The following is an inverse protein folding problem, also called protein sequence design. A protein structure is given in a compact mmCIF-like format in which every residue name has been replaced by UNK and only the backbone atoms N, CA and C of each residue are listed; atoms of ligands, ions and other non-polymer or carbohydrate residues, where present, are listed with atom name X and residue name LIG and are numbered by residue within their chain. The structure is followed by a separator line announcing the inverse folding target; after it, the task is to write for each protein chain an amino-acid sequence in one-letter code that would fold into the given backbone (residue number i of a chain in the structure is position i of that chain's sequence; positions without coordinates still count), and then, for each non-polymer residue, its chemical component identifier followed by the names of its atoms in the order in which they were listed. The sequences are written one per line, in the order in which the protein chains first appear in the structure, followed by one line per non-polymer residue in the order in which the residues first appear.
data_IF_494401195003
#
_entry.id   IF_494401195003
#
_cell.length_a   1.000
_cell.length_b   1.000
_cell.length_c   1.000
_cell.angle_alpha   90.00
_cell.angle_beta   90.00
_cell.angle_gamma   90.00
#
_symmetry.space_group_name_H-M   'P 1'
#
loop_
_entity.id
_entity.type
_entity.pdbx_description
1 polymer ?
#
# COMPACT_ATOMS: atom_id res chain seq x y z
N UNK A 1 20.22 11.69 -1.77
CA UNK A 1 19.25 12.62 -0.52
C UNK A 1 20.53 13.93 0.38
N UNK A 2 21.37 12.78 1.53
CA UNK A 2 22.46 13.37 1.70
C UNK A 2 23.05 14.64 1.48
N UNK A 3 24.00 14.28 0.09
CA UNK A 3 24.42 15.60 -0.30
C UNK A 3 23.46 16.39 -0.56
N UNK A 4 22.07 16.27 -1.20
CA UNK A 4 21.45 17.73 -1.66
C UNK A 4 20.28 17.75 -0.81
N UNK A 5 20.33 17.50 0.79
CA UNK A 5 19.09 17.66 1.55
C UNK A 5 20.17 18.45 2.81
N UNK A 6 21.01 18.20 2.88
CA UNK A 6 22.00 18.57 4.07
C UNK A 6 21.97 18.45 5.36
N UNK A 7 21.60 19.42 6.37
CA UNK A 7 21.33 19.49 7.69
C UNK A 7 19.89 19.70 7.90
N UNK A 8 19.00 19.50 6.58
CA UNK A 8 17.37 19.38 6.52
C UNK A 8 17.32 17.53 7.02
N UNK A 9 17.90 16.53 6.49
CA UNK A 9 17.61 14.95 6.74
C UNK A 9 18.33 14.80 7.99
N UNK A 10 17.76 14.76 8.95
CA UNK A 10 18.50 14.00 10.46
C UNK A 10 19.40 13.10 10.00
N UNK A 11 20.50 13.01 11.25
CA UNK A 11 21.78 12.07 11.01
C UNK A 11 20.60 10.80 12.37
N UNK A 12 20.75 9.96 11.67
CA UNK A 12 20.85 8.51 12.76
C UNK A 12 21.48 8.60 13.73
N UNK A 13 21.21 8.66 15.29
CA UNK A 13 22.06 8.31 15.88
C UNK A 13 22.06 6.75 15.99
N UNK A 14 23.04 6.08 16.88
CA UNK A 14 23.34 4.54 16.91
C UNK A 14 22.29 3.77 17.48
N UNK A 15 21.68 4.69 18.24
CA UNK A 15 20.30 4.11 18.65
C UNK A 15 19.08 3.76 17.56
N UNK A 16 18.85 4.83 17.08
CA UNK A 16 17.54 4.59 16.14
C UNK A 16 18.06 4.17 14.93
N UNK A 17 19.77 3.62 14.46
CA UNK A 17 19.95 3.01 13.30
C UNK A 17 19.70 1.22 13.77
N UNK A 18 19.69 0.65 15.20
CA UNK A 18 19.97 -0.05 15.74
C UNK A 18 17.96 -0.64 15.53
N UNK A 19 16.92 0.56 15.59
CA UNK A 19 15.44 0.16 15.50
C UNK A 19 15.16 -0.09 14.28
N UNK A 20 15.76 0.99 13.22
CA UNK A 20 15.34 0.90 11.74
C UNK A 20 15.95 -0.17 11.20
N UNK A 21 17.49 -0.68 11.37
CA UNK A 21 18.20 -1.23 10.50
C UNK A 21 17.38 -3.00 10.66
N UNK A 22 17.03 -3.20 9.61
CA UNK A 22 16.46 -4.77 9.38
C UNK A 22 15.38 -4.58 10.14
N UNK A 23 14.55 -3.85 10.15
CA UNK A 23 13.22 -3.63 10.79
C UNK A 23 11.68 -4.36 10.38
N UNK A 24 12.01 -4.77 9.29
CA UNK A 24 11.07 -5.34 7.91
C UNK A 24 11.76 -6.72 7.49
N UNK A 25 10.57 -7.93 7.96
CA UNK A 25 10.80 -9.07 7.28
C UNK A 25 10.44 -9.66 5.78
N UNK A 26 9.19 -8.09 5.53
CA UNK A 26 8.96 -8.32 4.04
C UNK A 26 9.20 -6.71 3.35
N UNK A 27 8.57 -6.90 2.00
CA UNK A 27 8.93 -5.27 1.35
C UNK A 27 7.25 -4.96 0.90
N UNK A 28 7.26 -3.87 1.56
CA UNK A 28 5.87 -3.94 1.11
C UNK A 28 5.72 -2.55 0.11
N UNK A 29 5.13 -2.47 -0.97
CA UNK A 29 5.22 -1.80 -2.04
C UNK A 29 3.88 -1.40 -2.50
N UNK A 30 3.35 0.11 -2.71
CA UNK A 30 2.63 0.63 -3.04
C UNK A 30 3.49 0.91 -4.72
N UNK A 31 2.53 0.53 -6.05
CA UNK A 31 3.01 0.98 -7.27
C UNK A 31 1.85 1.09 -8.00
N UNK A 32 2.36 2.30 -8.81
CA UNK A 32 0.60 2.91 -10.10
C UNK A 32 1.31 3.15 -11.59
N UNK A 33 2.53 3.44 -11.69
CA UNK A 33 2.99 4.18 -12.96
C UNK A 33 4.64 4.04 -12.73
N UNK A 34 5.65 4.36 -14.04
CA UNK A 34 6.71 4.53 -14.38
C UNK A 34 6.78 5.88 -15.10
N UNK A 35 7.90 6.92 -15.00
CA UNK A 35 8.67 7.97 -15.24
C UNK A 35 9.46 7.90 -15.80
N UNK A 36 9.78 8.31 -17.65
CA UNK A 36 10.93 8.40 -17.89
C UNK A 36 12.26 9.51 -17.07
N UNK A 37 13.30 9.20 -16.55
CA UNK A 37 13.90 10.73 -16.07
C UNK A 37 14.79 11.37 -16.89
N UNK A 38 15.16 12.66 -16.96
CA UNK A 38 16.25 13.24 -17.81
C UNK A 38 17.06 13.70 -16.83
N UNK A 39 18.20 14.24 -17.12
CA UNK A 39 19.12 14.95 -16.46
C UNK A 39 18.46 16.70 -17.04
N UNK A 40 18.70 16.94 -15.99
CA UNK A 40 17.79 19.32 -15.96
C UNK A 40 16.87 19.22 -14.99
N UNK A 41 16.27 19.76 -14.23
CA UNK A 41 15.22 20.32 -13.50
C UNK A 41 16.05 21.04 -12.15
N UNK A 42 15.13 21.53 -11.48
CA UNK A 42 15.43 22.41 -10.58
C UNK A 42 14.71 22.09 -9.27
N UNK A 43 13.66 21.78 -9.37
CA UNK A 43 12.92 20.95 -8.15
C UNK A 43 13.95 19.83 -7.17
N UNK A 44 14.16 20.24 -6.35
CA UNK A 44 15.12 19.08 -5.35
C UNK A 44 13.93 18.19 -4.58
N UNK A 45 12.44 18.29 -4.91
CA UNK A 45 11.45 17.11 -4.44
C UNK A 45 11.66 15.95 -5.27
N UNK A 46 12.24 16.24 -6.45
CA UNK A 46 12.02 15.26 -7.56
C UNK A 46 13.72 15.17 -7.54
N UNK A 47 14.95 15.42 -6.81
CA UNK A 47 16.12 14.98 -6.97
C UNK A 47 17.02 15.95 -7.89
N UNK A 48 16.15 17.00 -8.39
CA UNK A 48 16.79 17.60 -9.83
C UNK A 48 16.93 17.26 -11.42
N UNK A 49 16.14 16.11 -11.24
CA UNK A 49 15.57 15.67 -12.17
C UNK A 49 14.53 16.16 -13.53
N UNK A 50 13.93 15.94 -14.56
CA UNK A 50 12.72 15.84 -15.07
C UNK A 50 12.34 14.83 -15.05
N UNK A 51 10.98 14.14 -15.37
CA UNK A 51 10.43 12.95 -15.17
C UNK A 51 8.98 13.66 -16.19
N UNK A 52 8.93 12.96 -17.11
CA UNK A 52 7.80 12.74 -18.16
C UNK A 52 7.47 10.93 -18.15
N UNK A 53 6.53 11.39 -19.28
CA UNK A 53 6.07 9.81 -19.65
C UNK A 53 5.84 10.35 -21.02
N UNK A 54 6.20 10.86 -21.77
CA UNK A 54 6.76 11.53 -23.19
C UNK A 54 8.08 11.02 -23.60
N UNK A 55 8.52 9.62 -24.82
CA UNK A 55 9.62 9.05 -24.85
C UNK A 55 10.26 10.13 -26.39
N UNK A 56 11.56 10.08 -26.28
CA UNK A 56 12.24 11.12 -27.18
C UNK A 56 11.77 11.12 -28.25
N UNK A 57 10.89 10.26 -28.77
CA UNK A 57 9.67 10.08 -30.46
C UNK A 57 8.85 10.58 -30.00
N UNK A 58 8.40 11.10 -28.85
CA UNK A 58 7.13 12.04 -28.75
C UNK A 58 6.24 11.06 -28.30
N UNK A 59 6.07 9.79 -28.44
CA UNK A 59 5.13 8.75 -27.94
C UNK A 59 4.93 8.76 -26.25
N UNK A 60 3.62 8.29 -25.82
CA UNK A 60 3.23 8.54 -24.44
C UNK A 60 3.89 6.88 -24.16
N UNK A 61 4.18 6.78 -22.42
CA UNK A 61 4.55 5.57 -22.16
C UNK A 61 3.11 4.72 -22.05
N UNK A 62 2.62 4.98 -22.20
CA UNK A 62 1.00 3.95 -21.90
C UNK A 62 -0.21 4.80 -21.90
N UNK A 63 -1.38 4.21 -21.79
CA UNK A 63 -3.02 4.81 -21.42
C UNK A 63 -2.42 6.14 -19.94
N UNK A 64 -3.42 7.47 -20.57
CA UNK A 64 -3.04 8.04 -19.21
C UNK A 64 -4.57 7.95 -18.49
N UNK A 65 -4.07 7.42 -17.13
CA UNK A 65 -5.44 7.62 -16.18
C UNK A 65 -6.29 9.54 -15.94
N UNK A 66 -6.74 9.16 -15.13
CA UNK A 66 -7.74 10.51 -14.81
C UNK A 66 -6.93 11.45 -14.15
N UNK A 67 -5.86 11.24 -13.08
CA UNK A 67 -4.92 11.44 -12.32
C UNK A 67 -3.72 11.86 -13.48
N UNK A 68 -3.32 12.94 -13.83
CA UNK A 68 -2.12 14.11 -14.26
C UNK A 68 -1.13 12.60 -14.22
N UNK A 69 -0.44 12.38 -12.80
CA UNK A 69 0.51 11.62 -12.43
C UNK A 69 0.57 9.61 -12.90
N UNK A 70 -0.62 9.25 -12.97
CA UNK A 70 -0.17 8.07 -14.04
C UNK A 70 -0.28 7.81 -15.26
N UNK A 71 0.16 7.53 -15.98
CA UNK A 71 0.18 6.30 -16.99
C UNK A 71 0.73 4.88 -16.30
N UNK A 72 -0.44 4.14 -17.51
CA UNK A 72 -0.31 2.43 -17.43
C UNK A 72 1.24 2.52 -18.34
N UNK A 73 1.72 1.37 -17.67
CA UNK A 73 3.35 0.96 -17.94
C UNK A 73 3.78 -0.24 -17.19
N UNK A 74 3.22 -1.30 -17.93
CA UNK A 74 3.64 -2.58 -17.32
C UNK A 74 4.80 -3.15 -17.30
N UNK A 75 5.47 -2.93 -17.81
CA UNK A 75 7.11 -3.17 -18.52
C UNK A 75 7.99 -2.19 -17.03
N UNK A 76 7.34 -0.96 -17.02
CA UNK A 76 8.10 -0.59 -15.59
C UNK A 76 7.90 -0.92 -14.25
N UNK A 77 6.54 -1.84 -14.52
CA UNK A 77 6.40 -2.28 -13.12
C UNK A 77 6.78 -3.72 -12.68
N UNK A 78 7.40 -4.67 -14.04
CA UNK A 78 8.34 -5.78 -13.99
C UNK A 78 9.51 -5.28 -13.64
N UNK A 79 10.18 -4.09 -14.08
CA UNK A 79 11.73 -3.66 -13.80
C UNK A 79 11.43 -3.31 -12.29
N UNK A 80 10.75 -2.49 -11.94
CA UNK A 80 11.01 -2.39 -10.22
C UNK A 80 10.89 -3.63 -9.40
N UNK A 81 9.64 -4.26 -9.90
CA UNK A 81 9.83 -5.76 -9.04
C UNK A 81 11.24 -6.33 -8.99
N UNK A 82 11.97 -6.16 -10.12
CA UNK A 82 13.29 -7.09 -10.35
C UNK A 82 14.67 -5.78 -9.44
N UNK A 83 14.16 -4.57 -9.88
CA UNK A 83 15.05 -3.88 -9.34
C UNK A 83 14.98 -3.68 -7.15
N UNK A 84 13.54 -3.59 -6.94
CA UNK A 84 13.69 -3.97 -5.91
C UNK A 84 13.86 -5.41 -4.59
N UNK A 85 13.65 -6.31 -5.68
CA UNK A 85 13.87 -7.86 -5.71
C UNK A 85 15.96 -7.65 -5.17
N UNK A 86 16.43 -7.43 -6.54
CA UNK A 86 18.15 -7.52 -6.39
C UNK A 86 18.58 -6.68 -5.54
N UNK A 87 18.04 -5.66 -5.00
CA UNK A 87 18.35 -4.46 -3.84
C UNK A 87 18.32 -4.72 -2.73
N UNK A 88 17.16 -5.23 -2.32
CA UNK A 88 16.63 -5.49 -0.40
C UNK A 88 16.65 -6.76 -0.59
N UNK A 89 16.15 -7.65 -1.25
CA UNK A 89 16.11 -9.22 -1.02
C UNK A 89 15.45 -9.76 0.03
N UNK A 90 14.43 -8.61 0.23
CA UNK A 90 13.13 -8.87 0.97
C UNK A 90 12.23 -9.50 0.25
N UNK A 91 10.67 -10.63 0.67
CA UNK A 91 9.66 -10.86 -0.44
C UNK A 91 9.21 -10.08 0.10
N UNK A 92 8.26 -9.48 -1.47
CA UNK A 92 7.88 -8.69 -2.17
C UNK A 92 6.58 -9.07 -1.86
N UNK A 93 5.22 -7.66 -1.05
CA UNK A 93 3.88 -7.84 -0.87
C UNK A 93 3.51 -5.84 -2.10
N UNK A 94 3.01 -6.79 -3.48
CA UNK A 94 2.10 -5.57 -3.70
C UNK A 94 0.88 -5.06 -3.19
N UNK A 95 1.11 -4.01 -2.42
CA UNK A 95 0.27 -3.85 -1.40
C UNK A 95 -1.05 -2.69 -1.47
N UNK A 96 -0.55 -1.79 -2.94
CA UNK A 96 -1.63 -1.14 -3.76
C UNK A 96 -1.46 -1.09 -5.18
N UNK A 97 -1.84 -1.24 -6.18
CA UNK A 97 -1.56 -1.43 -7.07
C UNK A 97 -3.47 -0.97 -8.23
N UNK A 98 -3.50 -0.04 -9.11
CA UNK A 98 -4.61 0.25 -9.33
C UNK A 98 -4.58 1.46 -10.58
N UNK A 99 -5.38 1.79 -11.31
CA UNK A 99 -5.74 2.61 -12.17
C UNK A 99 -7.10 3.59 -11.93
N UNK A 100 -6.93 4.57 -12.69
CA UNK A 100 -8.73 6.03 -12.27
C UNK A 100 -8.81 6.43 -13.47
N UNK A 101 -10.14 5.54 -14.26
CA UNK A 101 -10.36 6.26 -15.93
C UNK A 101 -10.64 7.24 -15.53
N UNK A 102 -10.30 7.56 -16.69
CA UNK A 102 -10.58 8.68 -16.95
C UNK A 102 -12.12 9.48 -17.49
N UNK A 103 -12.31 10.31 -16.54
CA UNK A 103 -13.40 11.15 -16.47
C UNK A 103 -14.85 9.94 -16.23
N UNK A 104 -14.22 8.89 -15.62
CA UNK A 104 -15.36 7.92 -15.08
C UNK A 104 -16.83 8.34 -14.10
N UNK A 105 -16.13 9.52 -13.54
CA UNK A 105 -17.40 9.43 -12.31
C UNK A 105 -18.43 10.60 -12.97
N UNK A 106 -18.04 11.20 -14.42
CA UNK A 106 -19.07 11.97 -15.11
C UNK A 106 -19.43 10.73 -16.78
N UNK A 107 -19.25 9.73 -16.38
CA UNK A 107 -19.98 8.31 -17.43
C UNK A 107 -21.25 7.97 -16.94
N UNK A 108 -21.95 7.37 -18.03
CA UNK A 108 -23.09 6.48 -17.47
C UNK A 108 -22.73 5.64 -16.68
N UNK A 109 -23.48 4.86 -15.57
CA UNK A 109 -23.15 3.57 -14.87
C UNK A 109 -22.84 2.66 -15.52
N UNK A 110 -23.48 1.79 -16.84
CA UNK A 110 -22.89 1.03 -17.57
C UNK A 110 -21.64 1.19 -18.68
N UNK A 111 -21.30 2.19 -18.62
CA UNK A 111 -20.07 2.50 -19.44
C UNK A 111 -19.05 2.56 -18.08
N UNK A 112 -19.02 2.93 -16.86
CA UNK A 112 -17.90 2.66 -15.57
C UNK A 112 -17.84 1.76 -15.33
N UNK A 113 -18.90 0.64 -15.12
CA UNK A 113 -19.06 -0.64 -15.09
C UNK A 113 -17.89 -1.41 -15.70
N UNK A 114 -18.18 -1.10 -16.88
CA UNK A 114 -17.44 -1.58 -18.28
C UNK A 114 -15.97 -1.44 -18.13
N UNK A 115 -15.45 -0.32 -17.65
CA UNK A 115 -14.07 -0.50 -16.99
C UNK A 115 -13.11 -0.36 -17.68
N UNK A 116 -12.42 -0.55 -19.38
CA UNK A 116 -11.87 -1.46 -20.28
C UNK A 116 -10.64 -0.87 -20.01
N UNK A 117 -10.35 0.69 -19.32
CA UNK A 117 -8.75 0.85 -19.57
C UNK A 117 -8.09 0.26 -18.24
N UNK A 118 -9.23 0.04 -17.03
CA UNK A 118 -8.83 -0.25 -16.14
C UNK A 118 -8.48 -1.86 -15.71
N UNK A 119 -8.93 -2.15 -16.77
CA UNK A 119 -9.17 -3.85 -17.25
C UNK A 119 -7.64 -4.18 -17.95
N UNK A 120 -7.11 -3.15 -18.93
CA UNK A 120 -6.43 -3.20 -19.90
C UNK A 120 -4.87 -3.15 -19.11
N UNK A 121 -5.10 -2.05 -17.67
CA UNK A 121 -4.28 -2.08 -16.65
C UNK A 121 -3.78 -3.07 -15.89
N UNK A 122 -4.96 -3.88 -15.73
CA UNK A 122 -4.75 -5.08 -14.85
C UNK A 122 -4.24 -6.08 -15.09
N UNK A 123 -4.82 -6.16 -16.65
CA UNK A 123 -3.98 -7.57 -17.63
C UNK A 123 -2.35 -7.11 -18.00
N UNK A 124 -2.32 -6.14 -17.73
CA UNK A 124 -1.24 -5.78 -18.16
C UNK A 124 0.15 -6.25 -17.05
N UNK A 125 -0.58 -5.52 -15.92
CA UNK A 125 0.75 -5.49 -14.79
C UNK A 125 0.50 -6.89 -13.92
N UNK A 126 -0.66 -7.80 -14.23
CA UNK A 126 -0.81 -8.70 -13.83
C UNK A 126 0.26 -9.96 -14.52
N UNK A 127 0.20 -9.99 -16.26
CA UNK A 127 1.23 -10.43 -16.76
C UNK A 127 2.61 -10.30 -16.16
N UNK A 128 2.74 -8.89 -16.39
CA UNK A 128 4.18 -8.15 -15.78
C UNK A 128 4.66 -8.82 -14.35
N UNK A 129 3.51 -9.41 -13.04
CA UNK A 129 3.71 -9.87 -12.20
C UNK A 129 4.20 -11.41 -11.82
N UNK A 130 3.34 -12.32 -12.94
CA UNK A 130 3.10 -13.50 -13.45
C UNK A 130 5.00 -13.62 -13.98
N UNK A 131 5.38 -13.02 -15.35
CA UNK A 131 6.63 -13.02 -15.28
C UNK A 131 7.84 -12.64 -14.50
N UNK A 132 7.59 -11.77 -13.60
CA UNK A 132 8.56 -11.30 -12.53
C UNK A 132 8.72 -12.60 -11.73
N UNK A 133 7.34 -13.57 -11.36
CA UNK A 133 7.39 -14.77 -10.39
C UNK A 133 8.31 -15.59 -10.62
N UNK A 134 7.51 -15.71 -12.37
CA UNK A 134 8.37 -17.23 -12.89
C UNK A 134 9.19 -16.98 -13.76
N UNK A 135 9.61 -16.30 -14.25
CA UNK A 135 11.02 -16.22 -15.44
C UNK A 135 11.95 -15.59 -14.65
N UNK A 136 11.67 -14.09 -13.53
CA UNK A 136 12.81 -13.89 -12.82
C UNK A 136 13.05 -14.02 -11.70
N UNK A 137 12.63 -14.68 -11.05
CA UNK A 137 12.75 -15.74 -10.00
C UNK A 137 12.58 -14.37 -8.36
N UNK A 138 11.88 -13.52 -9.02
CA UNK A 138 10.87 -12.52 -7.54
C UNK A 138 10.58 -13.26 -6.47
N UNK A 139 10.31 -13.16 -5.44
CA UNK A 139 10.03 -13.55 -4.28
C UNK A 139 8.68 -12.73 -3.71
N UNK A 140 7.76 -12.66 -4.98
CA UNK A 140 6.34 -12.24 -4.36
C UNK A 140 5.11 -13.00 -3.93
N UNK A 141 4.59 -12.34 -2.77
CA UNK A 141 4.03 -13.23 -2.09
C UNK A 141 2.25 -12.35 -1.53
N UNK A 142 2.07 -11.43 -1.94
CA UNK A 142 0.73 -10.86 -2.55
C UNK A 142 1.00 -9.49 -3.36
N UNK A 143 -0.57 -9.40 -3.48
CA UNK A 143 -0.98 -8.86 -4.41
C UNK A 143 -2.20 -7.93 -4.18
N UNK A 144 -2.54 -6.91 -4.09
CA UNK A 144 -3.41 -5.87 -3.48
C UNK A 144 -4.30 -4.99 -4.22
N UNK A 145 -5.07 -5.00 -5.36
CA UNK A 145 -5.86 -4.22 -6.23
C UNK A 145 -6.02 -2.92 -5.36
N UNK A 146 -5.57 -1.50 -5.75
CA UNK A 146 -6.40 -0.35 -4.63
C UNK A 146 -7.07 0.09 -6.14
N UNK A 147 -8.85 0.08 -6.36
CA UNK A 147 -9.42 -0.42 -4.33
C UNK A 147 -10.35 -1.21 -4.87
N UNK A 148 -11.14 -2.09 -3.58
CA UNK A 148 -11.94 -2.25 -3.79
C UNK A 148 -13.33 -1.99 -3.95
N UNK A 149 -13.60 -0.62 -3.76
CA UNK A 149 -14.44 0.31 -3.89
C UNK A 149 -14.13 1.60 -4.27
N UNK A 150 -14.74 1.59 -4.99
CA UNK A 150 -15.11 3.35 -5.37
C UNK A 150 -15.56 4.28 -4.12
N UNK A 151 -14.10 5.28 -3.37
CA UNK A 151 -14.08 5.73 -2.30
C UNK A 151 -13.39 6.98 -2.30
N UNK A 152 -13.42 7.61 -1.01
CA UNK A 152 -12.47 9.18 -1.18
C UNK A 152 -11.56 9.24 -1.16
N UNK A 153 -10.74 9.62 -2.98
CA UNK A 153 -9.78 9.73 -3.17
C UNK A 153 -9.18 11.39 -2.68
N UNK A 154 -8.98 11.12 -0.80
CA UNK A 154 -8.04 12.66 -0.40
C UNK A 154 -8.18 14.36 -0.92
N UNK A 155 -7.81 14.97 -1.76
CA UNK A 155 -7.79 15.91 -2.56
C UNK A 155 -8.74 15.98 -3.69
N UNK A 156 -8.64 14.89 -4.10
CA UNK A 156 -9.67 14.91 -5.52
C UNK A 156 -11.18 14.44 -5.39
N UNK A 157 -11.42 14.10 -3.52
CA UNK A 157 -12.34 13.06 -3.12
C UNK A 157 -13.36 12.42 -3.80
N UNK A 158 -14.45 12.31 -4.45
CA UNK A 158 -15.00 11.42 -4.68
C UNK A 158 -14.98 11.01 -6.28
N UNK A 159 -14.15 12.11 -7.43
CA UNK A 159 -14.07 12.52 -8.44
C UNK A 159 -13.37 11.28 -9.32
N UNK A 160 -12.03 11.19 -8.70
CA UNK A 160 -11.17 10.49 -8.60
C UNK A 160 -11.87 8.45 -8.52
N UNK A 161 -11.94 7.73 -9.37
CA UNK A 161 -12.36 6.41 -9.18
C UNK A 161 -11.82 5.38 -9.33
N UNK A 162 -10.39 4.74 -8.12
CA UNK A 162 -10.00 3.63 -8.36
C UNK A 162 -10.66 2.18 -8.05
N UNK A 163 -11.87 2.09 -8.19
CA UNK A 163 -12.26 1.08 -7.17
C UNK A 163 -12.81 -0.09 -8.41
N UNK A 164 -12.01 -1.33 -8.19
CA UNK A 164 -13.00 -2.47 -8.82
C UNK A 164 -14.32 -2.68 -8.51
N UNK A 165 -15.20 -1.81 -8.14
CA UNK A 165 -16.23 -1.50 -7.51
C UNK A 165 -16.69 -0.71 -7.71
N UNK A 166 -17.99 -0.11 -8.69
CA UNK A 166 -18.47 0.74 -8.59
C UNK A 166 -19.46 0.97 -7.12
N UNK A 167 -19.45 2.59 -6.75
CA UNK A 167 -20.47 2.66 -5.41
C UNK A 167 -21.41 3.76 -6.03
N UNK A 168 -22.75 3.24 -6.05
CA UNK A 168 -23.91 4.64 -6.16
C UNK A 168 -23.69 5.14 -4.74
N UNK A 169 -23.49 6.41 -4.45
CA UNK A 169 -23.06 7.14 -3.62
C UNK A 169 -24.44 7.37 -2.55
N UNK A 170 -25.86 7.86 -3.53
CA UNK A 170 -27.09 7.74 -2.95
C UNK A 170 -27.61 6.58 -2.39
N UNK A 171 -27.66 5.17 -2.84
CA UNK A 171 -27.66 4.10 -2.78
C UNK A 171 -26.99 2.99 -1.97
N UNK A 172 -25.76 3.57 -1.91
CA UNK A 172 -24.90 2.27 -1.84
C UNK A 172 -25.22 1.69 -1.98
N UNK A 173 -25.44 1.34 -2.99
CA UNK A 173 -24.95 -0.21 -3.62
C UNK A 173 -24.08 -0.34 -4.41
N UNK A 174 -23.43 -1.58 -4.56
CA UNK A 174 -22.17 -1.77 -4.98
C UNK A 174 -22.19 -2.61 -6.52
N UNK A 175 -21.65 -1.89 -7.03
CA UNK A 175 -21.56 -3.24 -8.76
C UNK A 175 -20.59 -3.56 -8.99
N UNK A 176 -19.89 -4.64 -9.11
CA UNK A 176 -18.77 -5.06 -9.77
C UNK A 176 -18.59 -4.61 -10.90
N UNK A 177 -17.14 -4.03 -11.61
CA UNK A 177 -17.06 -3.67 -12.39
C UNK A 177 -16.30 -4.63 -13.50
N UNK A 178 -15.88 -4.95 -14.33
CA UNK A 178 -15.39 -5.71 -15.59
C UNK A 178 -13.60 -5.81 -14.96
N UNK A 179 -12.97 -5.01 -14.50
CA UNK A 179 -11.61 -5.00 -14.15
C UNK A 179 -11.94 -5.97 -12.72
N UNK A 180 -13.10 -5.80 -11.55
CA UNK A 180 -13.19 -6.23 -10.46
C UNK A 180 -13.40 -7.72 -10.36
N UNK A 181 -14.15 -8.40 -11.65
CA UNK A 181 -14.62 -9.56 -12.39
C UNK A 181 -13.18 -10.33 -13.10
N UNK A 182 -12.65 -9.00 -13.66
CA UNK A 182 -11.35 -9.89 -14.18
C UNK A 182 -10.15 -10.09 -13.15
N UNK A 183 -10.09 -9.29 -11.92
CA UNK A 183 -8.93 -9.69 -11.39
C UNK A 183 -9.16 -10.91 -10.17
N UNK A 184 -10.68 -11.08 -10.31
CA UNK A 184 -10.83 -12.36 -9.59
C UNK A 184 -10.56 -13.53 -10.01
N UNK A 185 -11.06 -13.38 -11.61
CA UNK A 185 -11.00 -14.84 -12.39
C UNK A 185 -9.48 -15.05 -12.81
N UNK A 186 -8.73 -13.77 -12.78
CA UNK A 186 -7.30 -14.01 -13.29
C UNK A 186 -6.47 -14.78 -11.87
N UNK A 187 -7.03 -14.51 -10.78
CA UNK A 187 -6.38 -14.99 -9.16
C UNK A 187 -7.01 -16.30 -9.27
N UNK A 188 -7.97 -16.60 -9.50
CA UNK A 188 -8.50 -17.61 -9.31
C UNK A 188 -7.75 -19.02 -10.66
N UNK A 189 -7.31 -18.25 -11.79
CA UNK A 189 -6.81 -19.04 -12.74
C UNK A 189 -4.95 -19.77 -12.50
N UNK A 190 -4.57 -18.67 -11.39
CA UNK A 190 -3.23 -18.47 -11.62
C UNK A 190 -2.38 -18.71 -10.37
N UNK A 191 -3.58 -18.56 -9.19
CA UNK A 191 -3.14 -19.33 -7.55
C UNK A 191 -3.82 -20.67 -7.49
N UNK A 192 -3.66 -21.61 -7.26
CA UNK A 192 -3.98 -22.90 -7.16
C UNK A 192 -4.96 -22.93 -5.73
N UNK A 193 -5.95 -23.25 -5.49
CA UNK A 193 -7.02 -23.25 -4.29
C UNK A 193 -6.04 -23.82 -3.26
N UNK A 194 -5.17 -24.89 -3.37
CA UNK A 194 -4.59 -25.66 -2.03
C UNK A 194 -3.81 -24.71 -1.17
N UNK A 195 -3.36 -23.85 -1.50
CA UNK A 195 -3.22 -22.62 -0.60
C UNK A 195 -3.81 -21.57 -0.15
N UNK A 196 -5.62 -21.90 0.10
CA UNK A 196 -6.32 -21.21 0.79
C UNK A 196 -6.92 -22.05 2.02
N UNK A 197 -6.48 -23.22 1.68
CA UNK A 197 -7.52 -24.29 3.33
C UNK A 197 -6.48 -24.41 3.75
N UNK A 198 -5.43 -24.00 4.27
CA UNK A 198 -4.77 -24.25 5.36
C UNK A 198 -5.39 -23.33 6.85
N UNK A 199 -6.30 -24.14 7.13
CA UNK A 199 -6.79 -23.36 8.70
C UNK A 199 -7.46 -22.02 9.04
N UNK A 200 -8.69 -22.02 9.04
CA UNK A 200 -9.09 -20.69 9.31
C UNK A 200 -7.95 -20.23 10.85
N UNK A 201 -7.94 -18.54 10.93
CA UNK A 201 -7.03 -18.18 11.86
C UNK A 201 -8.02 -18.03 13.00
N UNK A 202 -7.64 -18.87 14.12
CA UNK A 202 -8.32 -18.99 15.01
C UNK A 202 -8.80 -17.59 15.08
N UNK A 203 -10.07 -16.90 15.26
CA UNK A 203 -10.49 -15.59 15.72
C UNK A 203 -9.55 -15.17 16.80
N UNK A 204 -9.01 -13.80 17.01
CA UNK A 204 -8.30 -13.35 17.75
C UNK A 204 -9.59 -13.23 18.80
N UNK A 205 -9.40 -13.71 19.98
CA UNK A 205 -10.63 -13.80 21.24
C UNK A 205 -9.81 -12.54 21.78
N UNK A 206 -10.26 -10.87 21.61
CA UNK A 206 -10.39 -9.64 21.95
C UNK A 206 -10.40 -10.15 23.68
N UNK A 207 -9.56 -9.58 24.64
CA UNK A 207 -9.45 -9.35 25.46
C UNK A 207 -11.08 -9.07 26.49
N UNK A 208 -11.73 -10.18 27.36
CA UNK A 208 -13.07 -9.63 27.60
C UNK A 208 -12.65 -8.39 28.26
N UNK A 209 -13.50 -7.34 28.58
CA UNK A 209 -13.53 -5.90 29.35
C UNK A 209 -13.17 -6.78 30.68
N UNK A 210 -12.35 -6.44 31.46
CA UNK A 210 -12.21 -7.17 32.66
C UNK A 210 -12.60 -5.59 33.44
N UNK A 211 -14.29 -6.17 33.91
CA UNK A 211 -15.17 -5.49 35.05
C UNK A 211 -15.70 -4.59 34.22
N UNK A 212 -17.42 -4.49 35.06
CA UNK A 212 -18.22 -3.74 34.42
C UNK A 212 -18.12 -2.22 34.66
N UNK A 213 -18.13 -1.77 33.37
CA UNK A 213 -18.21 -0.15 33.31
C UNK A 213 -19.60 0.16 34.14
N UNK A 214 -19.44 0.87 35.08
CA UNK A 214 -20.57 1.74 35.57
C UNK A 214 -20.84 2.35 34.69
N UNK A 215 -22.61 2.65 34.50
CA UNK A 215 -22.62 3.55 33.52
C UNK A 215 -23.01 4.92 34.42
N UNK A 216 -22.25 5.69 34.97
CA UNK A 216 -22.90 6.93 34.95
C UNK A 216 -22.75 7.86 34.22
N UNK A 217 -24.21 7.60 33.11
CA UNK A 217 -24.63 8.82 32.87
C UNK A 217 -24.23 9.81 33.52
N UNK A 218 -23.60 11.20 33.44
CA UNK A 218 -24.35 12.28 34.03
C UNK A 218 -22.99 13.29 32.54
N UNK A 219 -23.65 13.59 31.36
CA UNK A 219 -23.71 14.81 30.96
C UNK A 219 -23.29 15.92 31.45
N UNK A 220 -22.22 16.86 31.29
CA UNK A 220 -21.77 18.01 31.58
C UNK A 220 -20.71 18.26 30.82
N UNK A 221 -20.18 18.80 29.66
CA UNK A 221 -19.15 19.46 29.13
C UNK A 221 -18.36 20.76 29.36
N UNK A 222 -17.22 20.41 30.07
CA UNK A 222 -16.96 21.44 30.65
C UNK A 222 -16.47 22.21 29.40
N UNK A 223 -16.73 23.70 29.59
CA UNK A 223 -16.43 24.96 28.60
C UNK A 223 -14.73 24.92 29.18
N UNK A 224 -14.31 25.74 27.88
CA UNK A 224 -12.61 25.57 27.76
C UNK A 224 -12.43 26.90 28.22
N UNK A 225 -11.45 27.20 29.47
CA UNK A 225 -11.39 28.66 29.75
C UNK A 225 -9.71 28.34 29.45
N UNK A 226 -9.17 29.01 29.32
CA UNK A 226 -7.59 29.37 28.87
C UNK A 226 -7.05 29.62 30.40
N UNK A 227 -5.68 28.51 30.32
CA UNK A 227 -4.54 29.48 31.57
C UNK A 227 -3.10 28.24 31.03
N UNK A 228 -1.98 29.72 31.18
CA UNK A 228 -0.89 29.65 30.86
C UNK A 228 0.10 27.81 31.46
N UNK A 229 1.25 27.76 31.24
CA UNK A 229 1.62 26.61 31.04
C UNK A 229 2.58 26.56 32.71
N UNK A 230 2.83 25.66 33.22
CA UNK A 230 3.61 25.41 34.58
C UNK A 230 5.21 24.63 34.13
N UNK A 231 6.30 25.27 34.34
CA UNK A 231 7.48 24.94 34.28
C UNK A 231 8.16 23.18 34.60
N UNK A 232 9.12 22.95 32.89
CA UNK A 232 10.54 22.57 33.95
C UNK A 232 10.71 21.93 34.91
N UNK A 233 10.84 20.72 35.51
CA UNK A 233 11.30 19.71 36.22
C UNK A 233 12.08 18.81 35.80
N UNK A 234 13.26 19.05 36.45
CA UNK A 234 14.48 18.16 36.02
C UNK A 234 14.36 17.06 36.52
N UNK A 235 14.90 15.81 35.75
CA UNK A 235 15.23 14.72 36.24
C UNK A 235 16.74 14.37 36.40
N UNK A 236 17.19 14.14 37.67
CA UNK A 236 18.66 14.10 37.95
C UNK A 236 19.05 12.40 37.39
N UNK A 237 20.03 11.89 37.09
CA UNK A 237 20.80 11.02 36.86
C UNK A 237 21.29 10.24 38.28
N UNK A 238 21.03 8.99 37.67
CA UNK A 238 21.84 8.37 38.58
C UNK A 238 21.84 6.90 38.00
N UNK A 239 23.11 6.25 37.34
CA UNK A 239 24.18 5.54 37.82
C UNK A 239 24.22 4.02 37.08
N UNK A 240 25.44 3.61 36.68
CA UNK A 240 25.37 2.76 35.89
C UNK A 240 25.21 0.71 36.94
N UNK A 241 24.87 0.18 36.02
CA UNK A 241 24.95 -1.04 36.75
C UNK A 241 24.80 -2.32 35.16
N UNK A 242 25.93 -2.87 34.41
CA UNK A 242 26.10 -3.64 33.24
C UNK A 242 25.75 -5.09 33.98
N UNK A 243 25.09 -5.70 33.42
CA UNK A 243 25.30 -7.31 33.51
C UNK A 243 25.39 -7.76 32.00
N UNK A 244 26.66 -8.89 31.79
CA UNK A 244 27.13 -9.76 30.74
C UNK A 244 26.04 -10.65 30.39
N UNK A 245 25.71 -10.51 29.14
CA UNK A 245 24.77 -11.85 28.80
C UNK A 245 24.66 -13.30 28.71
N UNK A 246 23.79 -14.11 29.35
CA UNK A 246 24.12 -15.16 29.25
C UNK A 246 23.42 -15.81 27.94
N UNK A 247 24.18 -16.82 27.05
CA UNK A 247 24.20 -17.23 26.08
C UNK A 247 22.81 -17.86 26.40
N UNK A 248 21.39 -17.78 25.62
CA UNK A 248 19.88 -18.95 25.04
C UNK A 248 20.16 -19.57 24.14
N UNK A 249 20.12 -20.71 24.25
CA UNK A 249 20.00 -21.47 23.07
C UNK A 249 18.39 -21.54 22.32
N UNK A 250 18.52 -20.97 21.16
CA UNK A 250 16.95 -20.43 20.38
C UNK A 250 16.53 -22.10 20.19
N UNK A 251 15.36 -22.41 20.70
CA UNK A 251 14.91 -23.84 20.21
C UNK A 251 14.22 -22.96 18.80
N UNK A 252 14.08 -23.42 17.91
CA UNK A 252 13.15 -23.26 16.27
C UNK A 252 11.93 -23.57 16.84
N UNK A 253 10.83 -22.11 16.62
CA UNK A 253 9.32 -22.43 16.55
C UNK A 253 8.89 -22.24 15.52
N UNK A 254 7.54 -23.00 15.02
CA UNK A 254 6.94 -23.32 14.07
C UNK A 254 6.08 -22.00 13.39
N UNK A 255 6.44 -21.89 12.24
CA UNK A 255 5.77 -20.78 11.40
C UNK A 255 4.23 -20.90 11.96
N UNK A 256 3.51 -19.84 12.31
CA UNK A 256 2.07 -19.55 11.86
C UNK A 256 2.03 -17.93 11.87
N UNK A 257 1.80 -17.43 10.74
CA UNK A 257 0.57 -15.85 10.44
C UNK A 257 0.06 -15.88 9.33
N UNK A 258 -1.50 -15.91 8.95
CA UNK A 258 -2.00 -14.56 8.65
C UNK A 258 -2.06 -13.81 7.83
N UNK A 259 -2.90 -13.20 6.89
CA UNK A 259 -4.19 -13.84 6.26
C UNK A 259 -4.39 -13.48 5.34
N UNK A 260 -5.61 -13.86 4.03
CA UNK A 260 -6.40 -13.61 3.32
C UNK A 260 -7.72 -13.25 3.69
N UNK A 261 -8.80 -12.46 2.84
CA UNK A 261 -9.94 -12.94 2.94
C UNK A 261 -10.44 -11.57 1.95
N UNK A 262 -11.04 -11.67 0.76
CA UNK A 262 -12.23 -11.13 0.17
C UNK A 262 -12.87 -12.23 -0.58
N UNK A 263 -13.65 -13.08 -0.32
CA UNK A 263 -14.58 -13.61 -1.25
C UNK A 263 -15.96 -13.95 -0.37
N UNK A 264 -17.14 -13.08 0.02
CA UNK A 264 -18.18 -13.58 0.17
C UNK A 264 -19.55 -12.38 0.40
N UNK A 265 -19.46 -11.24 -0.98
CA UNK A 265 -20.24 -10.76 -1.36
C UNK A 265 -20.98 -10.97 -3.24
N UNK A 266 -20.72 -11.81 -3.59
CA UNK A 266 -20.88 -12.05 -4.90
C UNK A 266 -21.51 -13.51 -4.88
N UNK A 267 -22.68 -14.22 -4.87
CA UNK A 267 -23.58 -14.88 -4.78
C UNK A 267 -23.68 -15.39 -6.35
N UNK A 268 -22.20 -15.80 -6.92
CA UNK A 268 -22.46 -17.01 -7.77
C UNK A 268 -21.49 -17.93 -7.33
#
# INVERSE_FOLDING_TARGET
MKEMLGDRLPTFTSEELAVVKGSSEFYGMNTYTTNLCKAGGDDEFQGKVEYTFTRPDGSQLGTQAHCAWLQDYPEGFRQLLNYLWKRYKHPIYVTENGFAVKDENSMPVEQAIADNDRVQYFKGNTDALLAARNEDGVDLRAYFAWSLLDNFEWADGYVTRFGLTYVDYDTQKRYPKESGKFVAQWFKEHVPVETQLQKEPKRLELPKPNGAAQSDSTTSSPTIESSDPPATAKRVANGDATPTPKKKKTKKAPFARITAYISTFLGI
#
